data_IF_564827193611
#
_entry.id   IF_564827193611
#
_cell.length_a   1.000
_cell.length_b   1.000
_cell.length_c   1.000
_cell.angle_alpha   90.00
_cell.angle_beta   90.00
_cell.angle_gamma   90.00
#
_symmetry.space_group_name_H-M   'P 1'
#
loop_
_entity.id
_entity.type
_entity.pdbx_description
1 polymer ?
#
# COMPACT_ATOMS: atom_id res chain seq x y z
N UNK A 1 26.17 14.24 -20.04
CA UNK A 1 24.98 13.71 -20.69
C UNK A 1 23.83 13.48 -19.76
N UNK A 2 22.69 13.50 -20.57
CA UNK A 2 21.54 13.20 -19.79
C UNK A 2 21.35 12.10 -20.13
N UNK A 3 20.84 10.49 -19.12
CA UNK A 3 20.60 9.56 -18.81
C UNK A 3 18.98 9.22 -18.89
N UNK A 4 18.24 8.40 -19.24
CA UNK A 4 17.01 8.12 -18.88
C UNK A 4 16.96 6.99 -18.45
N UNK A 5 16.18 6.60 -17.41
CA UNK A 5 15.25 5.54 -17.15
C UNK A 5 14.45 4.88 -16.98
N UNK A 6 14.00 3.69 -17.34
CA UNK A 6 12.74 3.99 -17.95
C UNK A 6 11.96 3.15 -16.37
N UNK A 7 10.97 3.37 -15.66
CA UNK A 7 10.32 3.37 -14.85
C UNK A 7 10.06 2.53 -14.59
N UNK A 8 9.47 1.73 -15.32
CA UNK A 8 8.73 0.06 -14.91
C UNK A 8 10.22 -1.19 -15.13
N UNK A 9 11.09 -0.84 -15.63
CA UNK A 9 11.94 -2.30 -16.01
C UNK A 9 13.28 -1.33 -15.01
N UNK A 10 13.68 -0.48 -14.80
CA UNK A 10 14.88 0.53 -14.46
C UNK A 10 15.79 0.29 -15.82
N UNK A 11 15.99 0.03 -16.96
CA UNK A 11 16.45 0.18 -18.24
C UNK A 11 17.31 1.29 -18.69
N UNK A 12 18.37 1.61 -18.19
CA UNK A 12 18.70 2.87 -18.89
C UNK A 12 19.06 3.06 -20.37
N UNK A 13 18.77 4.12 -20.67
CA UNK A 13 19.12 5.11 -21.89
C UNK A 13 20.60 5.78 -21.82
N UNK A 14 21.48 5.33 -22.11
CA UNK A 14 22.97 6.62 -21.63
C UNK A 14 23.04 7.06 -23.32
N UNK A 15 22.80 8.08 -23.56
CA UNK A 15 23.00 8.94 -24.48
C UNK A 15 24.50 9.19 -25.30
N UNK A 16 25.18 8.94 -24.37
CA UNK A 16 26.74 8.51 -24.96
C UNK A 16 26.95 6.99 -25.16
N UNK A 17 26.05 6.62 -25.05
CA UNK A 17 26.60 4.88 -25.83
C UNK A 17 25.37 4.45 -26.76
N UNK A 18 24.20 5.60 -27.09
CA UNK A 18 23.39 5.48 -27.84
C UNK A 18 23.23 6.42 -29.60
N UNK A 19 23.06 5.86 -30.72
CA UNK A 19 23.31 6.69 -31.67
C UNK A 19 22.12 7.56 -31.24
N UNK A 20 21.41 8.17 -30.97
CA UNK A 20 20.19 8.99 -30.83
C UNK A 20 20.14 10.19 -29.57
N UNK A 21 19.94 11.19 -29.42
CA UNK A 21 19.30 11.46 -28.01
C UNK A 21 18.41 11.52 -27.55
N UNK A 22 17.76 10.92 -26.55
CA UNK A 22 16.65 10.50 -25.85
C UNK A 22 15.21 11.53 -26.58
N UNK A 23 15.96 13.02 -26.31
CA UNK A 23 14.70 13.74 -27.36
C UNK A 23 14.07 13.61 -28.59
N UNK A 24 15.00 13.18 -29.56
CA UNK A 24 14.73 12.83 -31.00
C UNK A 24 13.99 11.32 -31.26
N UNK A 25 13.88 10.79 -30.35
CA UNK A 25 13.36 9.49 -30.67
C UNK A 25 11.69 9.71 -30.89
N UNK A 26 11.24 8.79 -31.91
CA UNK A 26 9.90 9.13 -32.04
C UNK A 26 9.10 8.71 -30.91
N UNK A 27 7.69 9.16 -30.66
CA UNK A 27 6.81 8.76 -29.93
C UNK A 27 6.36 7.24 -29.88
N UNK A 28 6.61 6.45 -30.97
CA UNK A 28 6.78 5.38 -30.80
C UNK A 28 7.50 4.68 -30.23
N UNK A 29 8.74 4.45 -29.75
CA UNK A 29 9.85 4.23 -29.30
C UNK A 29 9.22 3.99 -27.73
N UNK A 30 9.61 2.87 -27.72
CA UNK A 30 9.43 1.83 -26.50
C UNK A 30 10.33 1.05 -25.92
N UNK A 31 10.61 0.71 -24.53
CA UNK A 31 11.59 0.54 -23.90
C UNK A 31 11.93 -1.23 -24.26
N UNK A 32 13.56 -1.50 -24.64
CA UNK A 32 13.86 -2.82 -25.27
C UNK A 32 13.36 -3.83 -24.28
N UNK A 33 13.36 -3.49 -22.71
CA UNK A 33 13.20 -4.49 -22.27
C UNK A 33 11.94 -5.18 -22.04
N UNK A 34 11.18 -3.91 -21.24
CA UNK A 34 9.72 -4.33 -20.99
C UNK A 34 8.61 -3.70 -21.90
N UNK A 35 8.84 -2.94 -23.26
CA UNK A 35 7.89 -2.40 -23.96
C UNK A 35 7.57 -1.18 -23.04
N UNK A 36 7.46 -0.67 -22.18
CA UNK A 36 6.42 0.94 -21.96
C UNK A 36 6.75 1.84 -22.73
N UNK A 37 6.17 2.84 -23.07
CA UNK A 37 6.29 3.97 -24.28
C UNK A 37 7.50 5.04 -23.69
N UNK A 38 8.00 5.50 -24.61
CA UNK A 38 8.71 6.73 -24.34
C UNK A 38 8.38 7.60 -23.46
N UNK A 39 7.13 7.88 -23.27
CA UNK A 39 6.65 8.92 -21.82
C UNK A 39 7.08 7.98 -20.45
N UNK A 40 7.14 6.77 -20.50
CA UNK A 40 7.67 6.14 -19.14
C UNK A 40 9.64 6.19 -18.57
N UNK A 41 9.79 6.94 -19.74
CA UNK A 41 11.11 6.79 -19.03
C UNK A 41 11.46 8.33 -18.53
N UNK A 42 12.51 8.82 -17.42
CA UNK A 42 12.65 9.40 -16.56
C UNK A 42 13.92 9.91 -16.26
N UNK A 43 14.82 11.19 -16.77
CA UNK A 43 16.06 11.82 -17.03
C UNK A 43 16.57 11.41 -15.61
N UNK A 44 17.70 10.82 -15.68
CA UNK A 44 18.64 10.13 -14.26
C UNK A 44 19.00 11.47 -14.21
N UNK A 45 18.90 12.03 -12.81
CA UNK A 45 19.48 13.63 -12.00
C UNK A 45 18.08 14.48 -12.27
N UNK A 46 17.09 13.56 -12.35
CA UNK A 46 15.80 14.88 -11.90
C UNK A 46 15.24 13.38 -11.29
N UNK A 47 15.61 12.90 -10.45
CA UNK A 47 15.26 12.62 -9.21
C UNK A 47 15.91 13.73 -8.02
N UNK A 48 14.82 14.16 -7.58
CA UNK A 48 14.80 14.90 -6.62
C UNK A 48 15.96 14.50 -5.55
N UNK A 49 16.90 15.64 -5.68
CA UNK A 49 17.93 15.28 -4.65
C UNK A 49 17.60 14.39 -3.05
N UNK A 50 18.09 12.98 -3.03
CA UNK A 50 17.45 12.32 -1.95
C UNK A 50 17.47 13.11 -0.42
N UNK A 51 18.34 14.51 -0.28
CA UNK A 51 18.30 14.69 0.36
C UNK A 51 16.88 16.17 0.41
N UNK A 52 15.58 15.97 -0.52
CA UNK A 52 14.71 16.96 -0.91
C UNK A 52 13.38 16.74 -0.58
N UNK A 53 13.30 15.21 -0.46
CA UNK A 53 12.57 14.18 -0.59
C UNK A 53 12.18 14.62 0.77
N UNK A 54 10.84 14.73 1.57
CA UNK A 54 10.63 14.79 3.01
C UNK A 54 9.78 13.86 3.04
N UNK A 55 9.13 12.79 2.90
CA UNK A 55 7.61 12.01 2.71
C UNK A 55 8.60 10.52 2.44
N UNK A 56 8.19 9.42 3.67
CA UNK A 56 8.59 8.01 2.74
C UNK A 56 7.43 7.54 2.47
N UNK A 57 7.65 6.20 2.24
CA UNK A 57 6.41 5.24 1.38
C UNK A 57 5.32 5.31 2.29
N UNK A 58 5.09 4.97 3.82
CA UNK A 58 4.60 5.00 4.86
C UNK A 58 3.80 5.97 4.65
N UNK A 59 4.19 7.32 4.84
CA UNK A 59 3.77 8.73 4.85
C UNK A 59 2.61 9.04 3.92
N UNK A 60 3.00 8.37 2.32
CA UNK A 60 2.46 8.22 1.10
C UNK A 60 1.11 7.00 1.49
N UNK A 61 1.21 6.25 1.89
CA UNK A 61 0.18 5.57 2.23
C UNK A 61 -0.66 6.28 3.04
N UNK A 62 -0.45 6.64 4.25
CA UNK A 62 -1.20 7.13 5.16
C UNK A 62 -2.36 8.42 4.54
N UNK A 63 -1.36 9.23 3.75
CA UNK A 63 -1.92 10.44 2.77
C UNK A 63 -2.77 9.77 1.95
N UNK A 64 -2.68 8.87 1.19
CA UNK A 64 -3.77 7.78 0.60
C UNK A 64 -4.95 7.89 0.89
N UNK A 65 -5.00 6.69 2.04
CA UNK A 65 -5.76 6.57 3.18
C UNK A 65 -6.46 7.73 3.51
N UNK A 66 -6.00 8.81 3.84
CA UNK A 66 -6.80 10.18 4.43
C UNK A 66 -7.79 10.78 3.30
N UNK A 67 -7.06 10.30 1.73
CA UNK A 67 -8.12 10.84 0.98
C UNK A 67 -9.13 9.87 0.57
N UNK A 68 -9.30 9.02 1.18
CA UNK A 68 -10.29 8.32 0.82
C UNK A 68 -11.57 8.34 2.27
N UNK A 69 -11.21 9.20 3.16
CA UNK A 69 -11.94 10.17 4.30
C UNK A 69 -11.57 8.85 5.52
N UNK A 70 -10.55 8.11 5.69
CA UNK A 70 -10.17 7.11 6.54
C UNK A 70 -10.04 8.17 7.83
N UNK A 71 -11.17 8.29 8.75
CA UNK A 71 -10.72 9.03 10.17
C UNK A 71 -9.90 8.04 11.13
N UNK A 72 -10.40 6.92 11.17
CA UNK A 72 -9.57 5.98 12.21
C UNK A 72 -9.41 4.74 11.94
N UNK A 73 -8.17 4.34 12.32
CA UNK A 73 -7.27 3.42 12.09
C UNK A 73 -7.17 2.37 13.68
N UNK A 74 -7.30 1.18 13.53
CA UNK A 74 -7.97 0.40 14.71
C UNK A 74 -6.49 -0.74 14.78
N UNK A 75 -5.77 -0.86 15.92
CA UNK A 75 -4.43 -1.33 15.72
C UNK A 75 -3.71 -1.65 17.02
N UNK A 76 -2.32 -2.48 16.97
CA UNK A 76 -1.33 -2.87 17.89
C UNK A 76 -0.27 -2.04 17.15
N UNK A 77 0.76 -1.08 17.45
CA UNK A 77 1.87 -0.63 17.16
C UNK A 77 3.21 -1.82 17.48
N UNK A 78 4.51 -2.18 16.49
CA UNK A 78 5.53 -2.85 16.91
C UNK A 78 6.59 -2.61 15.66
N UNK A 79 7.75 -3.80 15.90
CA UNK A 79 8.54 -2.91 15.24
C UNK A 79 8.19 -2.93 13.62
N UNK A 80 7.63 -3.54 13.01
CA UNK A 80 7.42 -4.30 11.65
C UNK A 80 6.44 -2.75 11.14
N UNK A 81 5.79 -2.42 11.67
CA UNK A 81 4.73 -1.30 11.14
C UNK A 81 4.96 0.07 12.18
N UNK A 82 6.30 0.53 12.47
CA UNK A 82 6.32 1.77 12.95
C UNK A 82 6.56 2.97 11.98
N UNK A 83 6.90 2.73 11.09
CA UNK A 83 7.04 3.28 9.75
C UNK A 83 5.50 3.94 9.86
N UNK A 84 4.54 3.13 9.52
CA UNK A 84 3.43 3.28 9.41
C UNK A 84 2.40 4.44 10.86
N UNK A 85 3.11 3.70 11.69
CA UNK A 85 2.62 4.27 13.03
C UNK A 85 2.84 5.98 13.18
N UNK A 86 4.18 5.97 12.54
CA UNK A 86 5.11 7.61 12.49
C UNK A 86 3.89 8.45 11.65
N UNK A 87 3.77 8.10 10.48
CA UNK A 87 2.87 8.71 9.17
C UNK A 87 1.61 8.79 9.96
N UNK A 88 0.96 7.98 11.01
CA UNK A 88 -0.30 7.99 11.53
C UNK A 88 -0.30 9.43 12.38
N UNK A 89 1.09 9.22 13.12
CA UNK A 89 1.00 10.38 14.20
C UNK A 89 0.74 11.72 13.50
N UNK A 90 1.68 11.91 12.35
CA UNK A 90 1.39 13.24 11.57
C UNK A 90 -0.25 13.55 11.12
N UNK A 91 -0.64 12.50 10.62
CA UNK A 91 -1.69 12.96 9.98
C UNK A 91 -3.07 13.41 10.75
N UNK A 92 -3.93 13.10 9.72
CA UNK A 92 -5.56 13.56 10.41
C UNK A 92 -5.87 12.81 10.87
N UNK A 93 -5.56 11.69 10.93
CA UNK A 93 -6.14 9.86 11.36
C UNK A 93 -6.23 9.83 12.62
N UNK A 94 -7.27 9.28 13.56
CA UNK A 94 -6.62 9.08 14.70
C UNK A 94 -6.74 7.67 14.59
N UNK A 95 -5.28 7.34 15.52
CA UNK A 95 -4.80 5.80 15.92
C UNK A 95 -5.82 5.45 17.09
N UNK A 96 -6.34 4.26 17.28
CA UNK A 96 -7.37 3.57 18.23
C UNK A 96 -6.41 2.38 19.01
N UNK A 97 -5.36 2.57 19.80
CA UNK A 97 -5.07 1.40 20.73
C UNK A 97 -5.91 0.40 21.08
N UNK A 98 -5.79 -0.96 20.07
CA UNK A 98 -6.17 -1.99 20.82
C UNK A 98 -5.67 -2.80 22.09
N UNK A 99 -6.24 -4.05 22.64
CA UNK A 99 -5.13 -4.75 23.61
C UNK A 99 -5.01 -6.15 22.77
N UNK A 100 -5.38 -6.68 21.82
CA UNK A 100 -5.51 -7.81 21.18
C UNK A 100 -6.00 -7.36 19.65
N UNK A 101 -5.34 -7.70 18.74
CA UNK A 101 -5.16 -7.67 17.17
C UNK A 101 -6.94 -7.92 16.50
N UNK A 102 -6.95 -9.47 16.82
CA UNK A 102 -8.81 -9.61 16.63
C UNK A 102 -9.87 -8.43 17.36
N UNK A 103 -9.99 -8.24 18.00
CA UNK A 103 -10.57 -6.40 18.56
C UNK A 103 -10.39 -5.56 17.70
N UNK A 104 -9.11 -5.31 16.93
CA UNK A 104 -8.84 -4.39 15.47
C UNK A 104 -9.52 -4.23 14.67
N UNK A 105 -9.23 -5.92 14.38
CA UNK A 105 -10.31 -5.96 12.93
C UNK A 105 -11.85 -6.12 13.26
N UNK A 106 -11.96 -6.39 14.21
CA UNK A 106 -13.65 -6.36 14.60
C UNK A 106 -13.90 -5.13 14.73
N UNK A 107 -13.49 -4.34 15.44
CA UNK A 107 -13.79 -2.54 15.24
C UNK A 107 -13.37 -2.12 14.04
N UNK A 108 -12.95 -2.33 12.97
CA UNK A 108 -12.87 -2.20 11.60
C UNK A 108 -13.75 -2.50 11.13
N UNK A 109 -13.95 -4.09 11.27
CA UNK A 109 -15.70 -4.59 10.70
C UNK A 109 -16.78 -3.48 10.98
N UNK A 110 -16.90 -3.67 12.07
CA UNK A 110 -18.24 -2.88 12.55
C UNK A 110 -17.84 -0.91 12.21
N UNK A 111 -17.08 -0.69 11.96
CA UNK A 111 -16.98 0.70 11.22
C UNK A 111 -17.32 0.46 9.85
N UNK A 112 -16.83 -0.14 8.84
CA UNK A 112 -17.25 -0.60 7.58
C UNK A 112 -18.89 -1.01 7.31
N UNK A 113 -19.53 -1.89 8.10
CA UNK A 113 -20.37 -1.87 8.37
C UNK A 113 -22.34 -0.90 9.03
N UNK A 114 -21.34 -0.38 10.27
CA UNK A 114 -21.92 1.37 10.63
C UNK A 114 -22.09 2.09 9.50
N UNK A 115 -20.91 2.46 8.79
CA UNK A 115 -21.18 4.06 8.23
C UNK A 115 -20.90 3.92 6.50
N UNK A 116 -20.59 3.08 6.11
CA UNK A 116 -20.16 1.85 4.82
C UNK A 116 -18.69 2.57 4.20
N UNK A 117 -17.85 3.29 5.11
CA UNK A 117 -16.73 3.84 4.93
C UNK A 117 -15.66 2.82 5.25
N UNK A 118 -14.60 2.85 4.63
CA UNK A 118 -13.00 2.23 4.59
C UNK A 118 -13.48 1.59 6.32
N UNK A 119 -13.10 0.75 7.29
CA UNK A 119 -12.59 0.22 8.02
C UNK A 119 -10.99 -0.51 7.93
N UNK A 120 -10.54 0.69 9.10
CA UNK A 120 -8.76 0.21 8.34
C UNK A 120 -8.09 -0.43 9.58
N UNK A 121 -7.52 -1.95 9.91
CA UNK A 121 -7.21 -1.98 11.27
C UNK A 121 -5.30 -2.31 10.58
N UNK A 122 -4.26 -2.52 11.81
CA UNK A 122 -3.25 -2.72 11.11
C UNK A 122 -2.66 -3.14 13.05
N UNK A 123 -1.45 -4.25 12.15
CA UNK A 123 -1.09 -5.25 13.17
C UNK A 123 0.73 -4.98 12.36
N UNK A 124 1.16 -5.86 13.15
CA UNK A 124 2.89 -5.85 12.62
C UNK A 124 2.99 -8.04 12.17
N UNK A 125 4.17 -7.88 11.41
CA UNK A 125 4.14 -9.45 10.85
C UNK A 125 4.18 -10.42 11.99
N UNK A 126 4.35 -11.88 11.30
CA UNK A 126 3.78 -13.02 12.22
C UNK A 126 2.40 -13.07 12.66
N UNK A 127 2.80 -13.14 14.47
CA UNK A 127 1.74 -13.71 15.54
C UNK A 127 0.42 -12.33 15.19
N UNK A 128 0.87 -10.76 15.04
CA UNK A 128 0.26 -9.73 14.97
C UNK A 128 -0.79 -9.42 13.73
N UNK A 129 -0.42 -10.36 12.83
CA UNK A 129 -0.97 -10.84 11.85
C UNK A 129 -2.10 -11.92 11.77
N UNK A 130 -1.53 -13.01 12.39
CA UNK A 130 -1.77 -14.51 12.69
C UNK A 130 -3.58 -13.88 13.87
N UNK A 131 -3.50 -12.48 14.37
CA UNK A 131 -4.31 -12.63 15.24
C UNK A 131 -5.72 -12.12 14.79
N UNK A 132 -5.12 -11.02 13.56
CA UNK A 132 -6.58 -10.41 12.56
C UNK A 132 -7.69 -11.23 12.19
N UNK A 133 -7.08 -12.43 11.76
CA UNK A 133 -8.11 -13.40 11.03
C UNK A 133 -8.93 -13.48 11.88
N UNK A 134 -9.76 -13.90 12.81
CA UNK A 134 -11.34 -13.90 12.94
C UNK A 134 -12.18 -12.61 12.59
N UNK A 135 -11.29 -11.34 13.18
CA UNK A 135 -12.17 -10.18 12.97
C UNK A 135 -11.96 -9.92 11.66
N UNK A 136 -11.17 -10.36 10.35
CA UNK A 136 -11.29 -10.03 9.22
C UNK A 136 -12.03 -10.79 8.36
N UNK A 137 -12.18 -12.31 8.91
CA UNK A 137 -13.29 -13.17 8.61
C UNK A 137 -14.62 -12.80 8.60
N UNK A 138 -14.58 -12.24 10.10
CA UNK A 138 -16.03 -11.63 9.84
C UNK A 138 -16.32 -10.41 9.15
N UNK A 139 -15.63 -9.77 8.57
CA UNK A 139 -15.70 -8.77 7.75
C UNK A 139 -16.00 -9.02 6.48
N UNK A 140 -15.04 -10.24 6.13
CA UNK A 140 -15.53 -11.00 4.52
C UNK A 140 -16.52 -11.56 4.38
N UNK A 141 -17.36 -12.59 5.65
CA UNK A 141 -18.83 -13.05 5.66
C UNK A 141 -19.92 -12.00 5.58
N UNK A 142 -19.33 -11.00 6.43
CA UNK A 142 -20.56 -9.85 6.35
C UNK A 142 -20.48 -8.79 5.40
N UNK A 143 -19.51 -8.70 4.26
CA UNK A 143 -19.15 -7.62 3.30
C UNK A 143 -18.90 -6.73 3.83
N UNK A 144 -18.28 -6.47 4.83
CA UNK A 144 -17.83 -5.18 5.66
C UNK A 144 -16.84 -4.43 5.06
N UNK A 145 -16.69 -3.18 4.35
CA UNK A 145 -15.37 -2.98 3.23
C UNK A 145 -14.12 -2.18 4.56
N UNK A 146 -13.43 -3.52 4.44
CA UNK A 146 -12.04 -3.26 5.27
C UNK A 146 -11.10 -3.40 4.48
N UNK A 147 -9.34 -2.82 5.72
CA UNK A 147 -8.61 -2.85 4.75
C UNK A 147 -7.25 -3.07 5.90
N UNK A 148 -6.92 -4.08 5.66
CA UNK A 148 -5.53 -4.66 6.80
C UNK A 148 -4.28 -4.77 6.29
N UNK A 149 -4.01 -3.13 6.95
CA UNK A 149 -2.25 -2.97 6.79
C UNK A 149 -1.50 -4.27 7.78
N UNK A 150 -0.78 -5.03 7.33
CA UNK A 150 0.15 -5.57 8.07
C UNK A 150 1.81 -5.69 7.77
N UNK A 151 2.35 -5.03 9.00
CA UNK A 151 3.99 -4.54 8.97
C UNK A 151 4.20 -6.28 8.55
N UNK A 152 5.68 -6.23 7.88
CA UNK A 152 6.45 -7.42 7.39
C UNK A 152 7.82 -7.01 7.47
N UNK A 153 8.50 -8.04 7.61
CA UNK A 153 9.61 -8.37 8.05
C UNK A 153 10.12 -7.21 6.82
N UNK A 154 11.98 -6.56 6.90
CA UNK A 154 12.27 -6.36 5.76
C UNK A 154 12.41 -7.38 4.43
N UNK A 155 12.37 -6.69 3.17
CA UNK A 155 12.70 -7.79 2.57
C UNK A 155 13.40 -8.65 2.17
N UNK A 156 14.91 -8.46 2.84
CA UNK A 156 16.16 -9.46 2.45
C UNK A 156 15.73 -10.53 3.35
N UNK A 157 14.90 -10.36 4.30
CA UNK A 157 14.37 -11.42 5.14
C UNK A 157 13.92 -12.38 4.64
N UNK A 158 12.57 -11.76 3.69
CA UNK A 158 11.39 -12.80 2.99
C UNK A 158 12.03 -14.43 2.49
N UNK A 159 11.29 -15.20 3.28
CA UNK A 159 11.70 -16.51 3.32
C UNK A 159 12.88 -16.94 3.85
N UNK A 160 13.85 -16.15 4.18
CA UNK A 160 14.62 -16.77 5.22
C UNK A 160 14.29 -17.43 6.32
N UNK A 161 12.86 -17.73 6.73
CA UNK A 161 12.59 -18.08 7.98
C UNK A 161 12.58 -17.25 9.31
N UNK A 162 12.53 -15.77 8.70
CA UNK A 162 13.20 -14.63 9.48
C UNK A 162 12.41 -15.09 10.36
N UNK A 163 12.96 -13.67 12.02
CA UNK A 163 12.14 -13.72 13.10
C UNK A 163 10.67 -12.90 12.98
N UNK A 164 9.78 -13.79 13.02
CA UNK A 164 8.34 -13.03 12.94
C UNK A 164 7.78 -13.05 11.18
N UNK A 165 8.43 -13.51 10.46
CA UNK A 165 7.97 -13.70 8.78
C UNK A 165 7.52 -14.95 8.86
N UNK A 166 6.37 -14.84 8.09
CA UNK A 166 5.01 -15.58 7.40
C UNK A 166 4.91 -14.87 6.29
N UNK A 167 4.56 -16.01 4.88
CA UNK A 167 3.35 -15.90 4.25
C UNK A 167 2.09 -15.25 4.68
N UNK A 168 2.21 -14.08 4.64
CA UNK A 168 0.42 -13.25 5.28
C UNK A 168 0.22 -13.29 4.14
N UNK A 169 0.27 -12.97 3.18
CA UNK A 169 -0.65 -13.40 1.69
C UNK A 169 -1.34 -14.66 1.25
N UNK A 170 -0.44 -15.56 1.27
CA UNK A 170 -0.95 -16.73 1.76
C UNK A 170 -1.96 -17.10 2.90
N UNK A 171 -1.89 -16.80 3.61
CA UNK A 171 -2.86 -16.97 4.65
C UNK A 171 -4.20 -15.94 4.66
N UNK A 172 -3.93 -14.72 4.26
CA UNK A 172 -5.24 -14.07 4.05
C UNK A 172 -5.88 -14.40 2.32
N UNK A 173 -5.46 -15.26 1.46
CA UNK A 173 -6.02 -15.30 0.05
C UNK A 173 -7.24 -15.97 -0.02
N UNK A 174 -7.84 -17.17 1.30
CA UNK A 174 -8.93 -17.93 0.87
C UNK A 174 -10.23 -16.70 1.57
N UNK A 175 -10.32 -15.63 1.91
CA UNK A 175 -11.49 -14.90 2.38
C UNK A 175 -11.22 -13.58 2.02
N UNK A 176 -9.81 -12.67 1.46
CA UNK A 176 -9.56 -11.85 0.97
C UNK A 176 -10.05 -11.41 -0.31
N UNK A 177 -10.45 -9.92 -0.85
CA UNK A 177 -10.96 -9.78 -2.55
C UNK A 177 -9.76 -9.32 -3.04
N UNK A 178 -8.97 -9.00 -2.33
CA UNK A 178 -7.30 -8.51 -2.80
C UNK A 178 -6.14 -8.87 -1.58
N UNK A 179 -4.85 -9.39 -1.49
CA UNK A 179 -4.24 -9.60 -1.01
C UNK A 179 -2.59 -9.30 -1.46
N UNK A 180 -1.60 -8.68 -1.45
CA UNK A 180 -0.82 -7.85 -1.87
C UNK A 180 0.27 -7.57 -1.28
N UNK A 181 1.98 -8.00 -1.28
CA UNK A 181 2.76 -6.87 -0.17
C UNK A 181 3.24 -5.77 -1.45
N UNK A 182 3.10 -4.80 -0.15
CA UNK A 182 4.16 -3.73 -1.04
C UNK A 182 5.57 -3.86 -0.86
N UNK A 183 5.78 -4.18 -2.73
CA UNK A 183 7.20 -4.96 -2.33
C UNK A 183 8.26 -3.44 -3.02
N UNK A 184 7.57 -2.49 -3.44
CA UNK A 184 8.81 -1.34 -3.90
C UNK A 184 7.83 -0.09 -3.57
N UNK A 185 8.50 0.70 -3.69
CA UNK A 185 8.35 2.07 -3.14
C UNK A 185 6.86 2.39 -4.26
N UNK A 186 7.30 2.97 -5.81
CA UNK A 186 6.23 2.91 -6.72
C UNK A 186 5.15 2.10 -7.46
N UNK A 187 5.20 1.34 -6.20
CA UNK A 187 3.81 0.25 -6.08
C UNK A 187 2.50 1.22 -5.14
N UNK A 188 3.38 1.85 -4.15
CA UNK A 188 2.90 1.60 -2.66
C UNK A 188 1.73 2.29 -3.34
N UNK A 189 1.19 3.63 -3.78
CA UNK A 189 0.05 4.49 -3.84
C UNK A 189 -0.48 3.58 -5.27
N UNK A 190 -0.20 3.01 -5.85
CA UNK A 190 -1.64 2.15 -6.72
C UNK A 190 -1.93 0.89 -5.86
N UNK A 191 -1.24 0.23 -5.27
CA UNK A 191 -1.50 -1.14 -4.40
C UNK A 191 -2.78 -0.57 -3.46
N UNK A 192 -2.09 0.58 -2.55
CA UNK A 192 -2.98 0.81 -1.55
C UNK A 192 -4.20 1.51 -2.37
N UNK A 193 -4.61 2.02 -3.64
CA UNK A 193 -5.87 2.88 -4.44
C UNK A 193 -6.32 1.40 -4.77
N UNK A 194 -5.82 0.20 -5.17
CA UNK A 194 -6.56 -1.19 -5.45
C UNK A 194 -7.01 -1.61 -4.33
N UNK A 195 -6.50 -1.97 -3.00
CA UNK A 195 -6.91 -2.08 -1.75
C UNK A 195 -8.39 -1.33 -0.98
N UNK A 196 -7.78 -0.75 -1.26
CA UNK A 196 -9.29 0.22 -1.38
C UNK A 196 -10.77 0.17 -1.84
N UNK A 197 -10.19 -0.04 -3.42
CA UNK A 197 -11.44 -0.20 -4.30
C UNK A 197 -11.54 -1.27 -4.43
N UNK A 198 -10.83 -2.39 -4.10
CA UNK A 198 -11.28 -3.71 -3.80
C UNK A 198 -12.69 -3.86 -2.89
N UNK A 199 -12.22 -3.46 -1.80
CA UNK A 199 -12.90 -3.57 -0.64
C UNK A 199 -14.08 -2.88 -0.87
N UNK A 200 -14.14 -1.89 -1.01
CA UNK A 200 -15.31 -1.64 -1.71
C UNK A 200 -16.74 -2.07 -2.88
N UNK A 201 -15.71 -2.93 -3.92
CA UNK A 201 -16.10 -3.05 -5.07
C UNK A 201 -16.21 -4.42 -4.97
N UNK A 202 -15.87 -5.45 -4.12
CA UNK A 202 -16.27 -6.38 -3.93
C UNK A 202 -16.51 -6.69 -2.10
N UNK A 203 -17.27 -6.09 -1.70
CA UNK A 203 -17.27 -6.09 -0.52
C UNK A 203 -17.22 -6.56 0.71
N UNK A 204 -15.85 -6.75 1.54
CA UNK A 204 -15.50 -7.15 2.20
C UNK A 204 -13.96 -6.89 2.72
N UNK A 205 -13.02 -7.78 2.46
CA UNK A 205 -11.73 -7.63 2.72
C UNK A 205 -10.75 -7.54 1.96
N UNK A 206 -9.77 -6.42 2.52
CA UNK A 206 -8.36 -6.44 1.26
C UNK A 206 -7.16 -6.34 2.31
N UNK A 207 -6.27 -7.08 1.92
CA UNK A 207 -4.64 -6.88 2.88
C UNK A 207 -3.67 -6.55 2.42
N UNK A 208 -2.69 -5.65 2.69
CA UNK A 208 -1.57 -5.06 1.97
C UNK A 208 -0.59 -5.39 3.10
N UNK A 209 0.44 -6.40 2.65
CA UNK A 209 1.37 -6.57 3.90
C UNK A 209 2.55 -6.06 3.35
N UNK A 210 3.35 -4.90 4.18
CA UNK A 210 3.84 -3.71 4.04
C UNK A 210 5.40 -4.02 4.93
N UNK A 211 6.72 -4.40 4.17
CA UNK A 211 7.52 -4.50 4.30
C UNK A 211 8.46 -2.96 4.91
N UNK A 212 8.75 -3.19 6.39
CA UNK A 212 9.48 -2.17 7.04
C UNK A 212 10.48 -1.43 6.42
N UNK A 213 11.40 -1.88 5.38
CA UNK A 213 12.32 -1.26 4.81
C UNK A 213 11.50 -0.45 3.50
N UNK A 214 10.88 -1.17 3.10
CA UNK A 214 9.99 -0.20 2.09
C UNK A 214 9.14 0.57 2.12
N UNK A 215 8.29 0.29 3.43
CA UNK A 215 7.14 1.47 4.53
C UNK A 215 8.49 2.99 4.13
N UNK A 216 10.11 2.71 4.69
CA UNK A 216 11.08 3.72 5.63
C UNK A 216 11.19 4.18 3.57
N UNK A 217 11.50 3.54 2.87
CA UNK A 217 11.86 4.46 1.62
C UNK A 217 11.32 5.50 1.31
N UNK A 218 12.23 6.55 0.89
CA UNK A 218 11.57 8.20 0.52
C UNK A 218 10.70 7.57 -0.96
N UNK A 219 9.65 8.86 -0.77
CA UNK A 219 8.65 8.63 -1.68
C UNK A 219 8.18 10.32 -1.75
N UNK A 220 8.40 10.79 -3.20
CA UNK A 220 7.53 11.68 -3.90
C UNK A 220 6.85 11.73 -4.65
N UNK A 221 5.99 10.74 -4.30
CA UNK A 221 4.96 10.49 -5.72
C UNK A 221 3.59 11.84 -5.25
N UNK A 222 2.49 12.11 -6.06
CA UNK A 222 1.83 12.26 -5.76
C UNK A 222 0.16 11.03 -5.52
N UNK A 223 -0.15 11.41 -4.55
CA UNK A 223 -1.72 10.35 -4.17
C UNK A 223 -2.55 10.90 -5.70
N UNK A 224 -3.66 9.73 -5.23
CA UNK A 224 -4.14 9.52 -6.28
C UNK A 224 -5.58 10.46 -5.51
N UNK A 225 -6.43 11.65 -5.68
CA UNK A 225 -7.24 11.79 -5.17
C UNK A 225 -8.62 11.14 -6.34
N UNK A 226 -9.82 10.62 -5.65
CA UNK A 226 -11.21 10.21 -5.59
C UNK A 226 -11.84 11.12 -6.44
N UNK A 227 -12.30 11.16 -7.42
CA UNK A 227 -13.37 12.16 -7.73
C UNK A 227 -15.02 11.71 -7.46
N UNK A 228 -15.34 10.36 -7.19
CA UNK A 228 -16.68 10.37 -6.73
C UNK A 228 -16.91 8.44 -6.10
N UNK A 229 -17.18 8.26 -4.77
CA UNK A 229 -17.75 7.15 -4.44
C UNK A 229 -18.93 6.34 -4.97
N UNK A 230 -18.17 5.27 -5.77
CA UNK A 230 -19.43 4.40 -6.36
C UNK A 230 -20.17 3.43 -5.29
N UNK A 231 -19.52 3.21 -4.62
CA UNK A 231 -20.08 1.93 -3.55
C UNK A 231 -21.31 2.71 -2.01
N UNK A 232 -22.56 1.52 -1.83
CA UNK A 232 -23.15 2.14 -1.02
C UNK A 232 -23.18 0.62 -0.08
N UNK A 233 -23.29 -0.01 1.02
CA UNK A 233 -23.61 -1.10 0.86
C UNK A 233 -24.95 -1.24 1.90
N UNK A 234 -25.81 -2.64 1.12
CA UNK A 234 -26.80 -2.49 1.42
C UNK A 234 -27.27 -3.74 3.32
N UNK A 235 -26.30 -3.37 3.62
CA UNK A 235 -26.07 -4.46 5.14
C UNK A 235 -27.04 -3.73 5.95
N UNK A 236 -27.30 -2.70 6.23
CA UNK A 236 -28.82 -2.42 6.89
C UNK A 236 -29.77 -2.25 6.30
N UNK A 237 -30.65 -3.64 7.21
CA UNK A 237 -32.20 -3.51 7.13
C UNK A 237 -32.69 -2.27 7.56
N UNK A 238 -33.90 -2.09 6.83
CA UNK A 238 -34.56 -0.85 6.81
C UNK A 238 -34.99 -0.90 8.45
#
# INVERSE_FOLDING_TARGET
MAKFRCSVCNWEYDEDKEPKKFSELPDTFTCPVCGAPKSAFVPEGMAKSDESIKTNVADKVVEQLESFGVKHIYGIPGDSNLPLMEAIRKSNIRFILTRHEETAAFMASAHGKMTDHLGVCISIAGPGCTNLITGLMDAATDRSPVLALTGQVPELYLGSEGFQEIDQIELFSPFTAYSETIARPNQALKLTLMAAKYAYKKPGVSALSTPTDILSEKLDEKIFIPDKRVFKADVMPD
#
